data_IF_869752931686
#
_entry.id   IF_869752931686
#
_cell.length_a   1.000
_cell.length_b   1.000
_cell.length_c   1.000
_cell.angle_alpha   90.00
_cell.angle_beta   90.00
_cell.angle_gamma   90.00
#
_symmetry.space_group_name_H-M   'P 1'
#
loop_
_entity.id
_entity.type
_entity.pdbx_description
1 polymer ?
#
# COMPACT_ATOMS: atom_id res chain seq x y z
N UNK A 1 34.81 -59.45 -10.62
CA UNK A 1 34.34 -58.11 -11.07
C UNK A 1 33.49 -57.49 -9.98
N UNK A 2 33.81 -56.70 -9.23
CA UNK A 2 33.03 -56.21 -7.81
C UNK A 2 32.15 -54.99 -8.12
N UNK A 3 30.80 -55.32 -8.38
CA UNK A 3 29.41 -54.52 -8.74
C UNK A 3 30.00 -53.34 -7.27
N UNK A 4 30.45 -51.82 -7.59
CA UNK A 4 29.93 -51.04 -6.72
C UNK A 4 28.81 -50.61 -6.14
N UNK A 5 28.55 -51.16 -4.63
CA UNK A 5 27.36 -50.78 -4.02
C UNK A 5 26.62 -49.23 -4.14
N UNK A 6 25.87 -48.79 -4.83
CA UNK A 6 25.49 -47.67 -4.66
C UNK A 6 24.90 -47.06 -3.76
N UNK A 7 25.35 -45.58 -2.70
CA UNK A 7 25.11 -45.26 -2.10
C UNK A 7 23.77 -44.69 -2.24
N UNK A 8 22.96 -44.59 -0.66
CA UNK A 8 21.38 -44.35 -1.04
C UNK A 8 21.82 -43.37 -1.20
N UNK A 9 20.64 -42.90 -2.13
CA UNK A 9 20.58 -41.75 -2.74
C UNK A 9 19.88 -40.21 -1.86
N UNK A 10 20.01 -38.84 -2.02
CA UNK A 10 19.47 -37.72 -1.12
C UNK A 10 18.56 -37.80 -0.53
N UNK A 11 17.62 -38.41 -1.38
CA UNK A 11 16.55 -38.78 -1.18
C UNK A 11 15.78 -39.18 -0.40
N UNK A 12 16.48 -41.06 -0.46
CA UNK A 12 16.32 -42.06 0.49
C UNK A 12 16.76 -41.77 1.88
N UNK A 13 18.15 -40.94 1.97
CA UNK A 13 18.34 -40.43 3.40
C UNK A 13 17.60 -39.21 3.98
N UNK A 14 17.05 -38.31 3.51
CA UNK A 14 16.07 -37.81 3.58
C UNK A 14 14.95 -38.33 4.15
N UNK A 15 14.27 -39.45 3.85
CA UNK A 15 13.19 -40.03 4.24
C UNK A 15 13.28 -40.91 5.63
N UNK A 16 14.58 -41.47 5.65
CA UNK A 16 15.03 -42.24 7.06
C UNK A 16 15.15 -40.95 8.12
N UNK A 17 15.54 -39.75 7.90
CA UNK A 17 16.02 -38.57 9.08
C UNK A 17 14.95 -38.80 9.63
N UNK A 18 13.35 -38.79 9.49
CA UNK A 18 12.48 -38.55 10.87
C UNK A 18 11.78 -37.23 11.08
N UNK A 19 12.42 -35.95 9.58
CA UNK A 19 11.94 -35.06 9.93
C UNK A 19 10.88 -34.93 9.07
N UNK A 20 9.80 -34.78 9.99
CA UNK A 20 8.86 -34.54 8.80
C UNK A 20 8.53 -33.37 7.97
N UNK A 21 8.30 -33.24 6.83
CA UNK A 21 8.45 -32.29 5.61
C UNK A 21 7.34 -31.03 6.52
N UNK A 22 7.67 -29.42 6.01
CA UNK A 22 6.89 -28.70 6.54
C UNK A 22 5.70 -29.04 5.66
N UNK A 23 4.47 -28.59 6.13
CA UNK A 23 3.48 -28.48 5.28
C UNK A 23 3.60 -27.45 4.25
N UNK A 24 3.35 -27.57 2.64
CA UNK A 24 3.41 -26.94 1.65
C UNK A 24 2.42 -25.82 2.06
N UNK A 25 2.94 -24.63 1.97
CA UNK A 25 1.66 -23.65 2.21
C UNK A 25 0.90 -23.58 1.21
N UNK A 26 -0.33 -23.72 1.19
CA UNK A 26 -1.41 -23.46 0.40
C UNK A 26 -1.07 -21.95 -0.75
N UNK A 27 -1.47 -22.43 -1.96
CA UNK A 27 -0.96 -20.81 -2.96
C UNK A 27 -1.42 -20.02 -2.19
N UNK A 28 -0.49 -19.14 -1.52
CA UNK A 28 -0.17 -17.66 -0.57
C UNK A 28 -1.09 -16.86 -1.21
N UNK A 29 -2.14 -16.49 -0.74
CA UNK A 29 -3.02 -15.40 -1.05
C UNK A 29 -2.41 -14.35 -1.82
N UNK A 30 -2.15 -13.84 -2.91
CA UNK A 30 -1.52 -12.48 -3.17
C UNK A 30 -1.28 -11.28 -2.20
N UNK A 31 -0.25 -11.27 -1.97
CA UNK A 31 -0.16 -10.14 -0.78
C UNK A 31 -0.44 -8.97 -1.19
N UNK A 32 -1.44 -8.31 0.02
CA UNK A 32 -2.09 -7.28 -0.45
C UNK A 32 -1.86 -6.02 -1.26
N UNK A 33 -2.05 -5.42 -2.75
CA UNK A 33 -1.52 -4.59 -3.59
C UNK A 33 -0.44 -3.32 -2.52
N UNK A 34 0.53 -3.56 -2.73
CA UNK A 34 2.17 -2.95 -1.71
C UNK A 34 1.32 -1.55 -1.98
N UNK A 35 0.98 -1.05 -0.99
CA UNK A 35 0.59 0.50 -1.02
C UNK A 35 1.67 1.15 -2.05
N UNK A 36 1.24 1.77 -2.95
CA UNK A 36 2.33 2.75 -3.45
C UNK A 36 2.60 4.15 -3.09
N UNK A 37 3.49 3.57 -2.23
CA UNK A 37 3.69 4.63 -0.76
C UNK A 37 4.28 5.93 -1.09
N UNK A 38 4.85 5.87 -2.10
CA UNK A 38 5.52 7.08 -2.77
C UNK A 38 4.72 7.27 -4.28
N UNK A 39 3.82 7.17 -4.72
CA UNK A 39 3.15 8.57 -5.61
C UNK A 39 1.63 8.79 -4.70
N UNK A 40 1.90 10.30 -4.99
CA UNK A 40 0.85 10.55 -4.69
C UNK A 40 -0.96 10.10 -5.21
N UNK A 41 -1.77 9.73 -4.39
CA UNK A 41 -2.98 9.41 -4.77
C UNK A 41 -3.77 10.80 -5.38
N UNK A 42 -5.07 10.88 -6.47
CA UNK A 42 -6.03 11.65 -6.59
C UNK A 42 -7.11 11.04 -5.74
N UNK A 43 -7.46 12.27 -5.51
CA UNK A 43 -8.82 12.84 -4.70
C UNK A 43 -9.68 13.91 -4.87
N UNK A 44 -11.05 13.75 -4.05
CA UNK A 44 -11.41 14.92 -4.02
C UNK A 44 -11.43 15.39 -2.72
N UNK A 45 -11.01 16.44 -2.70
CA UNK A 45 -11.93 17.53 -1.51
C UNK A 45 -13.17 17.89 -1.53
N UNK A 46 -13.54 17.65 -0.13
CA UNK A 46 -14.85 18.15 0.30
C UNK A 46 -14.94 19.91 1.15
N UNK A 47 -15.80 20.58 0.38
CA UNK A 47 -15.61 21.91 0.76
C UNK A 47 -14.43 22.28 1.88
N UNK A 48 -13.67 22.62 0.72
CA UNK A 48 -12.44 23.17 0.46
C UNK A 48 -12.51 24.82 0.73
N UNK A 49 -11.31 25.26 1.68
CA UNK A 49 -11.80 26.82 2.10
C UNK A 49 -11.40 27.62 0.73
N UNK A 50 -12.19 28.62 0.53
CA UNK A 50 -12.15 29.50 -0.74
C UNK A 50 -12.59 28.88 -1.63
N UNK A 51 -13.21 27.65 -2.25
CA UNK A 51 -13.75 27.43 -3.42
C UNK A 51 -15.28 26.78 -3.32
N UNK A 52 -15.87 26.78 -4.12
CA UNK A 52 -17.31 25.73 -3.76
C UNK A 52 -17.37 24.42 -4.33
N UNK A 53 -17.46 23.83 -3.29
CA UNK A 53 -18.18 22.13 -3.85
C UNK A 53 -17.00 21.76 -3.47
N UNK A 54 -16.65 20.39 -4.53
CA UNK A 54 -15.75 19.53 -4.02
C UNK A 54 -14.79 19.61 -5.31
N UNK A 55 -13.56 19.96 -5.20
CA UNK A 55 -12.39 20.15 -5.98
C UNK A 55 -11.71 18.59 -6.01
N UNK A 56 -10.82 18.30 -7.29
CA UNK A 56 -9.69 17.44 -7.53
C UNK A 56 -8.29 17.95 -6.84
N UNK A 57 -7.96 17.31 -6.04
CA UNK A 57 -6.66 17.61 -5.68
C UNK A 57 -5.21 16.16 -5.69
N UNK A 58 -4.66 16.22 -4.93
CA UNK A 58 -3.68 15.14 -5.00
C UNK A 58 -3.20 14.70 -3.30
N UNK A 59 -3.46 14.21 -2.89
CA UNK A 59 -3.04 13.47 -1.30
C UNK A 59 -1.83 12.72 -1.57
N UNK A 60 -0.96 13.28 -1.09
CA UNK A 60 0.55 12.92 -0.70
C UNK A 60 1.00 12.10 0.22
N UNK A 61 0.29 12.77 1.31
CA UNK A 61 0.98 11.93 2.83
C UNK A 61 -0.50 11.66 4.58
N UNK A 62 -0.23 10.82 4.66
CA UNK A 62 -1.01 10.92 5.93
C UNK A 62 -0.43 10.63 6.92
N UNK A 63 -0.83 11.49 7.77
CA UNK A 63 -0.43 11.36 9.14
C UNK A 63 -2.06 11.52 10.52
N UNK A 64 -1.44 10.48 11.31
CA UNK A 64 -2.41 9.99 12.84
C UNK A 64 -1.84 11.54 14.07
N UNK A 65 -2.89 12.11 14.12
CA UNK A 65 -2.98 12.86 15.34
C UNK A 65 -4.01 12.79 16.82
N UNK A 66 -4.42 12.92 17.64
CA UNK A 66 -5.64 12.38 18.38
C UNK A 66 -7.21 13.14 18.32
N UNK A 67 -7.28 13.65 16.95
CA UNK A 67 -8.28 14.48 16.15
C UNK A 67 -8.64 13.05 15.18
N UNK A 68 -8.12 12.48 14.60
CA UNK A 68 -8.02 10.84 14.20
C UNK A 68 -7.07 11.47 12.52
N UNK A 69 -7.43 10.74 11.74
CA UNK A 69 -6.20 10.66 10.43
C UNK A 69 -6.67 11.99 9.63
N UNK A 70 -5.57 12.88 9.26
CA UNK A 70 -5.64 13.64 8.28
C UNK A 70 -4.73 13.27 7.14
N UNK A 71 -4.77 13.70 5.72
CA UNK A 71 -4.17 13.73 4.63
C UNK A 71 -3.62 15.16 4.51
N UNK A 72 -2.68 15.02 3.95
CA UNK A 72 -1.95 16.46 3.44
C UNK A 72 -2.48 16.62 1.85
N UNK A 73 -2.80 17.02 1.71
CA UNK A 73 -3.23 17.36 0.11
C UNK A 73 -3.24 18.70 -0.59
N UNK A 74 -2.49 18.51 -1.81
CA UNK A 74 -2.25 20.10 -2.43
C UNK A 74 -3.57 19.53 -3.87
N UNK A 75 -4.05 21.15 -4.09
CA UNK A 75 -5.12 21.04 -4.51
C UNK A 75 -5.21 22.83 -4.82
N UNK A 76 -5.98 22.93 -5.92
CA UNK A 76 -5.95 24.52 -6.87
C UNK A 76 -7.63 25.12 -6.33
N UNK A 77 -7.16 26.42 -5.60
CA UNK A 77 -8.74 27.18 -5.80
C UNK A 77 -8.42 27.98 -6.70
N UNK A 78 -9.51 29.00 -6.91
CA UNK A 78 -9.84 29.71 -7.70
C UNK A 78 -9.64 31.24 -6.92
N UNK A 79 -8.82 31.71 -8.00
CA UNK A 79 -8.25 33.53 -7.29
C UNK A 79 -8.65 34.53 -8.14
N UNK A 80 -9.31 35.67 -8.05
CA UNK A 80 -9.28 36.78 -8.46
C UNK A 80 -7.53 36.93 -9.40
N UNK A 81 -6.71 36.51 -9.71
CA UNK A 81 -5.52 36.76 -10.10
C UNK A 81 -5.68 35.15 -10.93
N UNK A 82 -6.12 34.43 -11.04
CA UNK A 82 -5.92 32.74 -11.39
C UNK A 82 -5.51 31.86 -10.45
N UNK A 83 -5.94 30.81 -10.43
CA UNK A 83 -5.91 29.48 -9.86
C UNK A 83 -4.59 29.94 -8.74
N UNK A 84 -4.85 29.16 -7.51
CA UNK A 84 -4.15 29.46 -6.74
C UNK A 84 -3.40 27.80 -5.76
N UNK A 85 -2.55 27.55 -6.23
CA UNK A 85 -1.96 25.81 -5.18
C UNK A 85 -2.37 26.39 -3.88
N UNK A 86 -2.75 25.16 -3.44
CA UNK A 86 -2.87 25.05 -1.65
C UNK A 86 -2.57 23.96 -1.30
N UNK A 87 -1.46 23.69 -0.20
CA UNK A 87 -1.25 22.46 0.14
C UNK A 87 -1.42 22.36 1.80
N UNK A 88 -2.67 21.45 2.34
CA UNK A 88 -2.88 21.76 3.75
C UNK A 88 -3.51 20.13 4.20
N UNK A 89 -2.99 20.04 4.92
CA UNK A 89 -3.48 19.08 5.78
C UNK A 89 -5.36 19.09 6.26
N UNK A 90 -5.52 18.09 6.06
CA UNK A 90 -7.28 17.76 6.11
C UNK A 90 -7.69 16.59 6.91
N UNK A 91 -9.03 16.26 7.67
CA UNK A 91 -9.41 15.47 8.26
C UNK A 91 -9.68 14.35 7.08
N UNK A 92 -10.00 13.08 7.58
CA UNK A 92 -10.19 12.17 6.25
C UNK A 92 -11.37 11.96 5.89
N UNK A 93 -12.73 12.68 6.50
CA UNK A 93 -13.69 12.72 6.02
C UNK A 93 -13.93 13.52 5.26
N UNK A 94 -13.14 14.45 4.64
CA UNK A 94 -13.42 15.49 4.00
C UNK A 94 -12.15 15.22 2.70
N UNK A 95 -11.97 13.94 2.81
CA UNK A 95 -11.10 13.50 1.25
C UNK A 95 -11.76 12.18 1.08
N UNK A 96 -12.20 12.01 -0.17
CA UNK A 96 -12.88 10.93 -1.00
C UNK A 96 -11.74 10.21 -2.33
N UNK A 97 -11.37 9.52 -2.06
CA UNK A 97 -10.54 8.53 -2.62
C UNK A 97 -11.79 7.84 -4.00
N UNK A 98 -11.20 8.26 -5.60
CA UNK A 98 -12.00 7.15 -6.60
C UNK A 98 -11.15 6.05 -7.25
#
# INVERSE_FOLDING_TARGET
MHRGRSRPSLGERAADSGVRPAPVPGPAADPPPRREDGTGRHCWVHAPPGAPGTVPGLLVEWRQRPEGWQGRVAYAVPGPHGPVLVEAWLPAGSLQQR
#
